data_IF_126154174769
#
_entry.id   IF_126154174769
#
_cell.length_a   1.000
_cell.length_b   1.000
_cell.length_c   1.000
_cell.angle_alpha   90.00
_cell.angle_beta   90.00
_cell.angle_gamma   90.00
#
_symmetry.space_group_name_H-M   'P 1'
#
loop_
_entity.id
_entity.type
_entity.pdbx_description
1 polymer ?
#
# COMPACT_ATOMS: atom_id res chain seq x y z
N UNK A 1 64.53 72.04 15.89
CA UNK A 1 64.63 70.72 15.96
C UNK A 1 63.01 70.35 16.30
N UNK A 2 63.02 69.44 15.21
CA UNK A 2 61.84 69.06 14.91
C UNK A 2 61.24 67.14 15.70
N UNK A 3 60.33 67.27 16.71
CA UNK A 3 60.19 66.24 16.89
C UNK A 3 58.48 66.04 16.20
N UNK A 4 59.11 64.97 15.29
CA UNK A 4 57.78 64.02 14.69
C UNK A 4 57.17 63.31 15.18
N UNK A 5 55.88 63.18 15.24
CA UNK A 5 54.57 62.65 16.06
C UNK A 5 54.09 61.75 14.98
N UNK A 6 54.55 60.21 15.19
CA UNK A 6 53.66 59.02 14.34
C UNK A 6 52.25 59.10 14.67
N UNK A 7 51.37 58.98 14.52
CA UNK A 7 50.12 58.41 15.35
C UNK A 7 49.78 57.32 14.32
N UNK A 8 49.93 56.08 15.22
CA UNK A 8 49.59 54.74 14.40
C UNK A 8 48.10 54.16 14.65
N UNK A 9 47.27 54.38 13.56
CA UNK A 9 45.83 54.33 13.15
C UNK A 9 45.83 52.69 13.33
N UNK A 10 45.14 51.94 14.54
CA UNK A 10 44.95 50.46 14.67
C UNK A 10 43.42 50.16 14.08
N UNK A 11 42.78 50.01 12.44
CA UNK A 11 42.00 49.41 12.10
C UNK A 11 41.61 48.27 12.95
N UNK A 12 40.38 48.35 13.70
CA UNK A 12 40.11 47.38 14.18
C UNK A 12 38.84 46.53 13.41
N UNK A 13 39.36 45.16 12.32
CA UNK A 13 38.33 44.73 11.54
C UNK A 13 37.28 43.91 12.82
N UNK A 14 36.02 44.56 12.87
CA UNK A 14 34.90 44.07 13.62
C UNK A 14 34.52 42.90 12.44
N UNK A 15 34.78 41.63 12.36
CA UNK A 15 33.92 40.11 11.96
C UNK A 15 33.08 40.69 12.64
N UNK A 16 31.88 40.74 11.50
CA UNK A 16 30.49 40.74 11.96
C UNK A 16 29.92 39.43 11.50
N UNK A 17 29.98 38.42 12.55
CA UNK A 17 29.02 36.95 12.33
C UNK A 17 28.01 37.00 12.68
N UNK A 18 27.20 37.28 11.65
CA UNK A 18 25.71 37.46 11.18
C UNK A 18 25.52 35.44 11.49
N UNK A 19 25.27 35.57 13.03
CA UNK A 19 24.16 33.98 12.70
C UNK A 19 23.03 34.04 11.81
N UNK A 20 22.96 33.83 10.93
CA UNK A 20 21.80 33.22 10.04
C UNK A 20 21.24 32.36 11.24
N UNK A 21 20.23 32.96 11.88
CA UNK A 21 18.71 32.11 12.32
C UNK A 21 17.86 31.25 11.70
N UNK A 22 18.47 30.27 11.57
CA UNK A 22 17.41 29.63 9.93
C UNK A 22 16.15 29.45 10.62
N UNK A 23 15.25 29.85 10.57
CA UNK A 23 14.05 29.96 11.03
C UNK A 23 13.78 28.70 10.48
N UNK A 24 13.29 27.67 11.41
CA UNK A 24 12.22 26.29 11.17
C UNK A 24 11.77 26.49 9.75
N UNK A 25 11.26 26.07 9.30
CA UNK A 25 10.38 25.56 7.88
C UNK A 25 9.13 24.84 8.38
N UNK A 26 8.09 25.52 8.04
CA UNK A 26 6.94 24.21 8.23
C UNK A 26 6.51 23.94 6.69
N UNK A 27 6.82 22.44 6.81
CA UNK A 27 6.80 21.84 5.30
C UNK A 27 5.52 20.88 5.06
N UNK A 28 4.44 21.46 4.31
CA UNK A 28 3.53 20.47 3.89
C UNK A 28 3.72 19.15 3.08
N UNK A 29 4.11 17.70 3.34
CA UNK A 29 3.78 16.66 2.24
C UNK A 29 2.31 15.77 2.41
N UNK A 30 1.95 15.34 1.01
CA UNK A 30 0.96 15.30 0.95
C UNK A 30 1.71 13.87 0.30
N UNK A 31 0.81 12.50 1.18
CA UNK A 31 0.84 11.26 0.78
C UNK A 31 -0.69 10.83 0.40
N UNK A 32 -0.60 9.98 -1.04
CA UNK A 32 -1.90 9.51 -1.25
C UNK A 32 -1.87 8.19 -1.60
N UNK A 33 -2.34 7.66 -0.83
CA UNK A 33 -2.17 6.28 -0.35
C UNK A 33 -3.84 5.02 -1.11
N UNK A 34 -3.43 3.49 -0.79
CA UNK A 34 -4.37 2.85 -1.01
C UNK A 34 -4.96 2.67 0.56
N UNK A 35 -6.69 2.31 0.63
CA UNK A 35 -7.00 1.88 2.18
C UNK A 35 -6.68 1.38 2.95
N UNK A 36 -6.05 0.49 2.71
CA UNK A 36 -5.31 -0.47 4.03
C UNK A 36 -4.63 -0.46 5.10
N UNK A 37 -3.75 1.11 4.22
CA UNK A 37 -2.57 1.81 5.20
C UNK A 37 -2.94 3.23 5.98
N UNK A 38 -4.17 3.00 5.98
CA UNK A 38 -4.97 4.13 6.98
C UNK A 38 -4.11 4.21 8.73
N UNK A 39 -4.13 2.95 9.26
CA UNK A 39 -3.53 3.05 10.76
C UNK A 39 -1.96 2.93 10.76
N UNK A 40 -1.41 2.36 9.89
CA UNK A 40 -0.16 2.51 9.26
C UNK A 40 0.42 4.18 9.42
N UNK A 41 0.17 4.88 8.43
CA UNK A 41 0.68 6.19 8.57
C UNK A 41 -0.18 7.09 9.22
N UNK A 42 -1.20 6.92 10.28
CA UNK A 42 -1.25 7.61 11.35
C UNK A 42 0.08 7.72 12.45
N UNK A 43 0.30 6.49 12.89
CA UNK A 43 1.55 6.21 13.71
C UNK A 43 2.73 6.26 12.67
N UNK A 44 2.84 6.27 11.39
CA UNK A 44 4.29 6.52 11.45
C UNK A 44 4.24 8.23 10.82
N UNK A 45 3.41 8.73 10.66
CA UNK A 45 3.79 10.25 10.05
C UNK A 45 3.75 11.16 11.50
N UNK A 46 3.25 10.14 12.67
CA UNK A 46 3.76 10.83 14.22
C UNK A 46 5.75 10.59 14.09
N UNK A 47 5.54 9.58 14.09
CA UNK A 47 7.07 8.44 13.95
C UNK A 47 8.03 9.90 12.84
N UNK A 48 7.61 9.88 11.60
CA UNK A 48 8.54 10.63 10.61
C UNK A 48 8.61 12.01 10.99
N UNK A 49 7.51 12.96 11.89
CA UNK A 49 7.70 13.97 11.64
C UNK A 49 8.54 14.32 13.07
N UNK A 50 8.65 13.82 14.40
CA UNK A 50 9.30 13.66 15.35
C UNK A 50 11.02 13.44 14.76
N UNK A 51 11.31 12.64 14.29
CA UNK A 51 12.70 12.37 13.65
C UNK A 51 13.08 13.38 12.62
N UNK A 52 12.33 13.99 12.03
CA UNK A 52 12.92 15.28 10.97
C UNK A 52 12.85 16.18 11.36
N UNK A 53 11.96 16.33 12.78
CA UNK A 53 12.50 17.89 13.61
C UNK A 53 13.30 18.02 14.12
N UNK A 54 14.01 16.49 14.66
CA UNK A 54 15.30 16.35 15.41
C UNK A 54 16.27 16.85 14.11
N UNK A 55 16.32 15.80 13.21
CA UNK A 55 17.24 15.94 12.11
C UNK A 55 17.43 17.07 11.77
N UNK A 56 16.90 17.97 11.42
CA UNK A 56 16.56 18.89 10.86
C UNK A 56 16.43 20.73 11.64
N UNK A 57 15.33 20.36 12.14
CA UNK A 57 14.44 21.58 13.08
C UNK A 57 13.27 21.95 12.33
N UNK A 58 13.33 21.59 11.56
CA UNK A 58 12.07 21.71 11.03
C UNK A 58 11.14 21.05 11.11
N UNK A 59 9.23 21.65 11.08
CA UNK A 59 8.22 20.59 11.53
C UNK A 59 7.57 20.62 10.00
N UNK A 60 7.16 19.27 9.96
CA UNK A 60 6.06 18.49 8.91
C UNK A 60 5.36 18.08 8.81
N UNK A 61 4.30 18.36 8.28
CA UNK A 61 2.53 17.97 8.45
C UNK A 61 2.84 17.16 7.13
N UNK A 62 2.13 16.03 7.26
CA UNK A 62 1.97 15.07 6.41
C UNK A 62 0.38 14.88 6.32
N UNK A 63 -0.25 14.99 5.39
CA UNK A 63 -1.62 14.90 4.93
C UNK A 63 -1.78 13.63 3.79
N UNK A 64 -2.99 13.11 4.69
CA UNK A 64 -3.10 11.80 3.58
C UNK A 64 -4.54 11.70 3.01
N UNK A 65 -4.56 10.89 1.95
CA UNK A 65 -5.47 11.25 0.85
C UNK A 65 -5.73 9.48 1.05
N UNK A 66 -6.56 8.60 1.06
CA UNK A 66 -6.75 7.34 1.27
C UNK A 66 -8.30 6.67 -0.14
N UNK A 67 -7.97 5.50 -0.44
CA UNK A 67 -8.63 5.25 -1.18
C UNK A 67 -8.65 4.18 -2.10
N UNK A 68 -9.49 3.36 -3.10
CA UNK A 68 -9.29 2.65 -3.72
C UNK A 68 -7.24 2.92 -4.54
N UNK A 69 -6.85 2.28 -4.89
CA UNK A 69 -5.46 2.23 -5.53
C UNK A 69 -5.39 2.46 -6.70
N UNK A 70 -6.33 2.24 -7.72
CA UNK A 70 -6.05 2.26 -9.04
C UNK A 70 -7.34 4.26 -9.20
N UNK A 71 -7.85 4.40 -7.97
CA UNK A 71 -8.62 5.81 -7.88
C UNK A 71 -7.90 7.08 -7.71
N UNK A 72 -7.04 6.51 -6.59
CA UNK A 72 -5.81 7.15 -5.94
C UNK A 72 -4.76 8.10 -6.97
N UNK A 73 -4.25 6.96 -8.12
CA UNK A 73 -3.45 7.16 -8.97
C UNK A 73 -4.21 7.77 -10.21
N UNK A 74 -5.29 7.54 -10.47
CA UNK A 74 -6.12 8.41 -11.06
C UNK A 74 -6.20 9.73 -11.20
N UNK A 75 -6.77 10.25 -9.30
CA UNK A 75 -6.62 11.38 -9.40
C UNK A 75 -5.17 11.83 -8.86
N UNK A 76 -4.16 11.21 -9.05
CA UNK A 76 -2.72 11.99 -9.29
C UNK A 76 -2.37 12.63 -10.59
N UNK A 77 -2.75 11.92 -11.67
CA UNK A 77 -2.77 11.85 -13.00
C UNK A 77 -3.32 13.22 -13.32
N UNK A 78 -4.98 13.24 -12.76
CA UNK A 78 -5.47 14.79 -13.08
C UNK A 78 -5.27 16.07 -12.24
N UNK A 79 -3.89 15.45 -11.42
CA UNK A 79 -3.68 16.91 -10.96
C UNK A 79 -3.85 17.07 -9.67
N UNK A 80 -4.03 16.28 -8.48
CA UNK A 80 -4.22 15.98 -7.05
C UNK A 80 -2.35 15.96 -6.60
N UNK A 81 -1.99 17.34 -6.18
CA UNK A 81 -0.70 17.54 -5.92
C UNK A 81 0.35 16.20 -4.92
N UNK A 82 0.19 15.13 -5.29
CA UNK A 82 1.07 14.29 -3.92
C UNK A 82 2.44 14.72 -4.35
N UNK A 83 3.15 14.48 -3.03
CA UNK A 83 4.30 14.25 -2.85
C UNK A 83 4.97 13.14 -3.10
N UNK A 84 4.47 12.03 -2.48
CA UNK A 84 4.51 10.98 -2.42
C UNK A 84 3.22 9.89 -3.05
N UNK A 85 3.36 8.79 -3.38
CA UNK A 85 2.31 8.38 -3.74
C UNK A 85 3.04 6.56 -3.07
N UNK A 86 1.75 5.80 -2.09
CA UNK A 86 2.30 4.70 -1.65
C UNK A 86 0.98 3.78 -1.76
N UNK A 87 0.98 3.21 -3.18
CA UNK A 87 -0.32 2.36 -3.84
C UNK A 87 -0.14 0.92 -3.42
N UNK A 88 -0.75 0.36 -4.07
CA UNK A 88 -1.00 -1.07 -3.95
C UNK A 88 -0.40 -2.09 -4.68
N UNK A 89 -0.02 -1.46 -5.86
CA UNK A 89 0.79 -2.66 -6.90
C UNK A 89 1.76 -1.58 -7.77
N UNK A 90 2.46 -1.86 -8.39
CA UNK A 90 3.56 -1.42 -9.48
C UNK A 90 2.71 -0.69 -10.61
N UNK A 91 1.17 -1.17 -10.87
CA UNK A 91 0.83 -0.71 -12.12
C UNK A 91 0.66 0.57 -12.13
N UNK A 92 -0.26 0.37 -10.74
CA UNK A 92 -1.17 1.70 -10.91
C UNK A 92 0.29 3.08 -10.69
N UNK A 93 1.20 2.70 -10.07
CA UNK A 93 2.21 3.73 -9.99
C UNK A 93 3.25 4.07 -11.54
N UNK A 94 2.92 3.10 -12.09
CA UNK A 94 3.43 3.03 -13.60
C UNK A 94 1.96 3.96 -14.35
N UNK A 95 1.07 3.98 -14.41
CA UNK A 95 0.02 4.77 -15.30
C UNK A 95 0.23 5.81 -15.15
N UNK A 96 0.75 6.53 -13.80
CA UNK A 96 1.36 7.79 -13.15
C UNK A 96 2.76 8.27 -13.83
N UNK A 97 3.89 7.07 -14.16
CA UNK A 97 4.10 7.66 -15.10
C UNK A 97 3.87 7.37 -16.61
N UNK A 98 3.20 6.99 -17.27
CA UNK A 98 2.50 6.79 -18.53
C UNK A 98 1.65 7.56 -19.06
N UNK A 99 0.68 8.65 -18.17
CA UNK A 99 -0.21 9.18 -18.36
C UNK A 99 -0.10 10.43 -18.09
N UNK A 100 0.45 10.46 -16.92
CA UNK A 100 0.62 11.67 -15.98
C UNK A 100 1.93 12.69 -16.09
N UNK A 101 3.04 11.73 -16.34
CA UNK A 101 4.49 11.70 -17.10
C UNK A 101 5.15 12.78 -15.74
N UNK A 102 4.35 12.30 -14.91
CA UNK A 102 4.84 13.00 -13.42
C UNK A 102 5.97 12.40 -12.33
N UNK A 103 7.08 11.29 -12.95
CA UNK A 103 7.81 10.17 -12.38
C UNK A 103 8.31 9.54 -13.67
N UNK A 104 9.41 9.34 -13.17
CA UNK A 104 10.36 8.63 -14.61
C UNK A 104 9.68 7.22 -14.59
N UNK A 105 10.29 6.33 -15.91
CA UNK A 105 9.92 4.77 -15.76
C UNK A 105 10.57 3.33 -15.22
N UNK A 106 11.76 4.40 -14.48
CA UNK A 106 12.46 3.61 -13.59
C UNK A 106 12.35 3.77 -11.94
N UNK A 107 10.91 4.41 -11.82
CA UNK A 107 10.86 4.90 -10.61
C UNK A 107 11.12 3.80 -9.46
N UNK A 108 10.58 2.74 -9.67
CA UNK A 108 10.65 1.61 -8.73
C UNK A 108 12.04 0.98 -8.35
N UNK A 109 13.12 1.51 -9.27
CA UNK A 109 14.57 0.69 -8.91
C UNK A 109 15.31 1.90 -7.87
N UNK A 110 14.24 2.76 -7.05
CA UNK A 110 15.30 3.82 -6.25
C UNK A 110 14.87 3.45 -5.04
N UNK A 111 14.53 2.95 -4.58
CA UNK A 111 14.49 1.97 -3.14
C UNK A 111 14.56 0.44 -3.35
N UNK A 112 14.99 -0.16 -2.02
CA UNK A 112 15.03 -1.57 -2.00
C UNK A 112 13.81 -2.13 -2.14
N UNK A 113 13.62 -3.69 -2.57
CA UNK A 113 12.64 -4.49 -2.67
C UNK A 113 11.71 -3.96 -3.69
N UNK A 114 12.62 -3.86 -5.07
CA UNK A 114 11.82 -2.97 -5.72
C UNK A 114 10.58 -2.14 -5.08
N UNK A 115 10.86 -0.87 -4.51
CA UNK A 115 10.34 -0.30 -3.98
C UNK A 115 9.39 -0.64 -2.69
N UNK A 116 9.86 -1.69 -2.77
CA UNK A 116 8.29 -2.36 -1.35
C UNK A 116 9.10 -2.52 -0.23
N UNK A 117 8.50 -1.45 0.97
CA UNK A 117 9.14 -1.35 2.13
C UNK A 117 8.46 -2.46 3.41
N UNK A 118 7.55 -2.81 2.73
CA UNK A 118 6.64 -4.36 3.28
C UNK A 118 6.04 -4.80 2.37
N UNK A 119 5.01 -6.22 3.13
CA UNK A 119 4.77 -6.94 2.28
C UNK A 119 3.17 -7.34 3.16
N UNK A 120 2.21 -8.18 2.55
CA UNK A 120 1.06 -8.75 2.90
C UNK A 120 0.94 -9.85 2.15
N UNK A 121 -0.38 -10.66 2.27
CA UNK A 121 -0.64 -11.23 1.58
C UNK A 121 -2.52 -11.51 1.86
N UNK A 122 -3.32 -12.36 1.32
CA UNK A 122 -4.29 -12.65 1.14
C UNK A 122 -4.72 -13.26 1.47
N UNK A 123 -5.92 -13.22 3.05
CA UNK A 123 -6.35 -14.22 3.73
C UNK A 123 -8.12 -14.48 3.69
N UNK A 124 -8.68 -15.20 4.33
CA UNK A 124 -9.87 -15.18 4.15
C UNK A 124 -10.61 -14.82 5.73
N UNK A 125 -11.06 -13.88 6.16
CA UNK A 125 -11.69 -13.19 7.54
C UNK A 125 -12.87 -13.79 7.13
N UNK A 126 -13.74 -14.93 8.37
CA UNK A 126 -15.16 -15.07 8.96
C UNK A 126 -15.73 -14.67 9.90
N UNK A 127 -16.53 -14.84 9.81
CA UNK A 127 -17.71 -15.16 11.55
C UNK A 127 -16.78 -15.80 12.25
N UNK A 128 -17.35 -15.05 13.78
CA UNK A 128 -16.71 -16.40 14.91
C UNK A 128 -17.29 -17.60 14.60
N UNK A 129 -16.67 -18.64 15.22
CA UNK A 129 -16.98 -19.93 14.90
C UNK A 129 -17.14 -20.69 13.55
N UNK A 130 -16.83 -19.90 12.51
CA UNK A 130 -16.76 -20.16 11.49
C UNK A 130 -18.06 -20.91 10.99
N UNK A 131 -19.20 -20.17 10.62
CA UNK A 131 -20.88 -21.38 10.41
C UNK A 131 -20.69 -21.69 9.42
N UNK A 132 -19.94 -21.05 8.81
CA UNK A 132 -20.08 -21.95 6.63
C UNK A 132 -18.84 -23.12 6.74
N UNK A 133 -17.68 -23.28 7.70
CA UNK A 133 -16.93 -23.99 7.83
C UNK A 133 -15.39 -24.01 6.48
N UNK A 134 -15.90 -22.52 6.47
CA UNK A 134 -14.65 -22.14 5.03
C UNK A 134 -13.22 -22.64 5.74
N UNK A 135 -12.56 -23.39 4.72
CA UNK A 135 -11.02 -23.93 5.17
C UNK A 135 -9.73 -23.02 4.09
N UNK A 136 -10.92 -23.60 2.78
CA UNK A 136 -10.21 -22.61 1.42
C UNK A 136 -10.85 -22.14 0.25
N UNK A 137 -10.28 -21.97 -0.55
CA UNK A 137 -11.16 -21.45 -1.72
C UNK A 137 -11.86 -21.77 -1.87
N UNK A 138 -11.50 -23.17 -2.37
CA UNK A 138 -13.06 -24.25 -3.15
C UNK A 138 -14.37 -24.42 -1.86
N UNK A 139 -14.38 -23.49 -0.82
CA UNK A 139 -15.17 -23.29 0.39
C UNK A 139 -16.08 -21.74 -0.36
N UNK A 140 -15.90 -21.16 -1.14
CA UNK A 140 -16.00 -19.91 -1.65
C UNK A 140 -17.14 -19.97 -2.94
N UNK A 141 -16.74 -21.09 -3.60
CA UNK A 141 -18.15 -21.52 -4.81
C UNK A 141 -18.70 -22.00 -4.37
N UNK A 142 -19.01 -22.49 -2.62
CA UNK A 142 -19.89 -23.28 -2.54
C UNK A 142 -21.53 -22.61 -2.48
N UNK A 143 -22.88 -23.42 -2.67
CA UNK A 143 -24.20 -22.65 -2.73
C UNK A 143 -24.24 -22.37 -1.16
N UNK A 144 -24.87 -20.91 -0.97
CA UNK A 144 -25.62 -20.02 0.03
C UNK A 144 -24.11 -19.57 0.71
N UNK A 145 -23.01 -19.33 0.16
CA UNK A 145 -22.00 -18.68 0.81
C UNK A 145 -22.18 -17.06 0.01
N UNK A 146 -21.69 -16.12 1.20
CA UNK A 146 -21.63 -14.82 0.66
C UNK A 146 -20.05 -14.62 0.61
N UNK A 147 -19.54 -14.12 -0.42
CA UNK A 147 -18.37 -13.50 -0.20
C UNK A 147 -18.31 -11.97 -0.85
N UNK A 148 -17.42 -10.97 0.54
CA UNK A 148 -17.14 -9.99 0.11
C UNK A 148 -15.78 -9.84 0.03
N UNK A 149 -15.97 -8.80 -1.12
CA UNK A 149 -14.12 -8.24 -2.14
C UNK A 149 -14.88 -6.86 -2.75
N UNK A 150 -13.72 -6.35 -2.78
CA UNK A 150 -13.50 -4.90 -3.64
C UNK A 150 -13.87 -4.98 -4.90
N UNK A 151 -14.03 -3.76 -5.79
CA UNK A 151 -13.94 -3.80 -7.18
C UNK A 151 -12.93 -4.16 -7.73
N UNK A 152 -12.11 -4.71 -8.37
CA UNK A 152 -10.85 -4.83 -9.15
C UNK A 152 -10.28 -3.84 -10.22
N UNK A 153 -11.50 -3.06 -10.79
CA UNK A 153 -11.39 -1.69 -11.58
C UNK A 153 -11.24 -0.59 -10.88
N UNK A 154 -11.39 -0.49 -9.56
CA UNK A 154 -10.83 1.03 -8.28
C UNK A 154 -10.09 0.58 -7.76
N UNK A 155 -10.27 -0.90 -6.78
CA UNK A 155 -9.42 -0.99 -5.53
C UNK A 155 -7.99 -2.24 -6.32
N UNK A 156 -7.06 -1.68 -6.10
CA UNK A 156 -5.73 -2.09 -6.21
C UNK A 156 -5.77 -3.75 -4.95
N UNK A 157 -6.33 -3.40 -3.85
CA UNK A 157 -6.79 -4.62 -3.06
C UNK A 157 -7.51 -5.82 -4.02
N UNK A 158 -8.54 -4.96 -4.60
CA UNK A 158 -9.20 -6.29 -4.87
C UNK A 158 -8.55 -6.90 -6.14
N UNK A 159 -7.84 -6.80 -7.23
CA UNK A 159 -7.07 -7.16 -7.89
C UNK A 159 -5.97 -8.36 -7.17
N UNK A 160 -5.64 -8.08 -5.93
CA UNK A 160 -4.37 -8.93 -5.74
C UNK A 160 -5.45 -9.97 -4.84
N UNK A 161 -6.72 -9.78 -4.75
CA UNK A 161 -8.01 -10.62 -4.11
C UNK A 161 -7.97 -11.50 -5.28
N UNK A 162 -8.59 -11.17 -6.29
CA UNK A 162 -8.91 -11.89 -7.34
C UNK A 162 -7.32 -12.38 -8.18
N UNK A 163 -6.23 -12.29 -8.21
CA UNK A 163 -5.16 -13.11 -8.44
C UNK A 163 -4.95 -13.95 -7.76
N UNK A 164 -5.36 -13.83 -6.37
CA UNK A 164 -4.89 -15.15 -5.44
C UNK A 164 -5.41 -16.06 -5.37
N UNK A 165 -7.13 -15.77 -5.79
CA UNK A 165 -8.01 -16.87 -5.88
C UNK A 165 -7.41 -17.59 -7.69
N UNK A 166 -7.18 -16.65 -8.20
CA UNK A 166 -6.71 -17.32 -9.71
C UNK A 166 -5.62 -18.40 -9.46
N UNK A 167 -4.70 -18.09 -9.25
CA UNK A 167 -3.21 -18.57 -8.94
C UNK A 167 -3.56 -19.94 -8.21
N UNK A 168 -4.22 -19.77 -7.16
CA UNK A 168 -4.91 -21.07 -6.45
C UNK A 168 -5.87 -22.38 -7.57
N UNK A 169 -6.47 -21.46 -8.20
CA UNK A 169 -7.35 -22.42 -9.69
C UNK A 169 -6.31 -22.85 -10.28
N UNK A 170 -5.70 -22.21 -10.95
CA UNK A 170 -4.53 -22.46 -11.69
C UNK A 170 -3.57 -23.75 -11.24
N UNK A 171 -3.41 -23.84 -10.15
CA UNK A 171 -2.45 -24.63 -9.56
C UNK A 171 -3.32 -26.17 -9.35
N UNK A 172 -4.53 -25.54 -9.13
CA UNK A 172 -5.01 -27.26 -8.86
C UNK A 172 -5.67 -27.79 -9.64
N UNK A 173 -5.35 -27.26 -10.74
CA UNK A 173 -6.21 -27.33 -12.62
C UNK A 173 -4.78 -27.88 -13.46
N UNK A 174 -3.67 -27.85 -12.93
CA UNK A 174 -2.47 -28.21 -13.52
C UNK A 174 -2.20 -26.75 -15.03
N UNK A 175 -2.43 -25.44 -14.24
CA UNK A 175 -2.39 -24.12 -15.36
C UNK A 175 -3.45 -24.23 -16.30
N UNK A 176 -4.23 -25.33 -16.02
CA UNK A 176 -5.83 -24.77 -17.07
C UNK A 176 -6.54 -23.74 -16.79
N UNK A 177 -6.22 -22.62 -17.44
CA UNK A 177 -6.70 -21.21 -17.68
C UNK A 177 -8.01 -21.35 -17.72
N UNK A 178 -9.01 -22.04 -18.62
CA UNK A 178 -10.14 -21.93 -18.47
C UNK A 178 -11.16 -22.18 -17.20
N UNK A 179 -10.36 -23.53 -16.50
CA UNK A 179 -10.79 -24.04 -15.64
C UNK A 179 -10.64 -22.91 -14.59
N UNK A 180 -9.37 -22.30 -14.50
CA UNK A 180 -9.03 -21.26 -13.40
C UNK A 180 -10.47 -19.70 -13.60
N UNK A 181 -10.37 -19.55 -14.96
CA UNK A 181 -11.85 -18.60 -15.52
C UNK A 181 -12.87 -19.05 -14.64
N UNK A 182 -13.18 -20.12 -15.17
CA UNK A 182 -14.46 -20.69 -14.26
C UNK A 182 -14.67 -20.80 -12.93
N UNK A 183 -13.63 -21.23 -12.23
CA UNK A 183 -13.76 -20.77 -10.89
C UNK A 183 -14.17 -19.48 -10.40
N UNK A 184 -13.07 -18.64 -10.72
CA UNK A 184 -13.13 -17.54 -9.97
C UNK A 184 -14.51 -16.75 -10.49
N UNK A 185 -14.70 -16.98 -12.11
CA UNK A 185 -16.79 -16.74 -11.86
C UNK A 185 -17.46 -17.04 -11.14
N UNK A 186 -17.36 -18.37 -10.50
CA UNK A 186 -18.00 -18.94 -9.45
C UNK A 186 -17.59 -18.43 -8.00
N UNK A 187 -16.74 -17.94 -7.84
CA UNK A 187 -16.78 -17.01 -6.44
C UNK A 187 -17.38 -15.80 -6.82
N UNK A 188 -17.06 -14.99 -8.22
CA UNK A 188 -17.95 -14.31 -8.39
C UNK A 188 -19.45 -13.74 -8.39
N UNK A 189 -19.69 -15.01 -8.66
CA UNK A 189 -21.59 -15.25 -8.46
C UNK A 189 -21.93 -15.56 -7.11
N UNK A 190 -21.24 -15.68 -6.04
CA UNK A 190 -21.15 -15.24 -4.49
C UNK A 190 -21.41 -14.01 -4.00
N UNK A 191 -20.71 -13.13 -5.03
CA UNK A 191 -20.48 -12.00 -4.01
C UNK A 191 -21.52 -10.77 -4.39
N UNK A 192 -22.46 -10.56 -3.77
CA UNK A 192 -23.34 -9.97 -3.94
C UNK A 192 -22.74 -8.00 -3.92
N UNK A 193 -22.02 -7.71 -3.31
CA UNK A 193 -21.76 -6.70 -3.29
C UNK A 193 -20.23 -6.16 -3.84
N UNK A 194 -19.74 -4.88 -4.60
CA UNK A 194 -18.50 -4.80 -5.26
C UNK A 194 -18.04 -3.15 -4.53
N UNK A 195 -17.86 -3.11 -3.16
CA UNK A 195 -17.30 -1.56 -2.97
C UNK A 195 -16.03 -1.44 -3.59
N UNK A 196 -15.68 -0.16 -3.25
CA UNK A 196 -14.66 0.87 -4.35
C UNK A 196 -13.64 0.55 -3.89
N UNK A 197 -13.30 0.27 -2.82
CA UNK A 197 -11.96 -0.14 -2.25
C UNK A 197 -12.29 -0.57 -1.06
N UNK A 198 -10.81 -1.27 -0.73
CA UNK A 198 -10.37 -2.43 0.70
C UNK A 198 -11.46 -2.14 1.97
N UNK A 199 -11.46 -0.70 2.46
CA UNK A 199 -11.90 -0.60 3.38
C UNK A 199 -13.29 -0.54 3.65
N UNK A 200 -13.89 -0.43 2.22
CA UNK A 200 -15.73 -0.37 1.73
C UNK A 200 -15.92 -1.76 1.95
N UNK A 201 -14.98 -3.01 2.00
CA UNK A 201 -15.77 -4.09 1.69
C UNK A 201 -15.60 -4.50 3.22
N UNK A 202 -14.17 -4.01 4.31
CA UNK A 202 -14.16 -4.29 5.70
C UNK A 202 -15.18 -3.89 6.21
N UNK A 203 -16.03 -2.64 5.95
CA UNK A 203 -16.67 -1.77 6.22
C UNK A 203 -18.46 -2.56 6.09
N UNK A 204 -18.94 -2.96 4.95
CA UNK A 204 -19.52 -3.94 4.85
C UNK A 204 -19.80 -5.32 5.31
N UNK A 205 -18.67 -5.63 5.68
CA UNK A 205 -18.41 -7.15 6.33
C UNK A 205 -18.58 -6.91 7.51
N UNK A 206 -17.44 -6.23 8.46
CA UNK A 206 -17.47 -6.01 9.82
C UNK A 206 -18.76 -5.39 10.39
N UNK A 207 -18.65 -4.16 9.82
CA UNK A 207 -19.93 -2.99 10.59
C UNK A 207 -21.32 -3.48 9.94
N UNK A 208 -21.59 -3.70 8.84
CA UNK A 208 -22.97 -3.57 8.09
C UNK A 208 -23.25 -5.16 8.46
N UNK A 209 -22.50 -5.92 8.82
CA UNK A 209 -22.99 -7.13 8.83
C UNK A 209 -22.63 -8.30 7.59
N UNK A 210 -22.89 -7.86 6.39
CA UNK A 210 -23.19 -8.57 5.55
C UNK A 210 -21.94 -9.65 5.02
N UNK A 211 -22.32 -10.86 4.40
CA UNK A 211 -21.56 -11.51 3.67
C UNK A 211 -20.80 -12.81 4.78
N UNK A 212 -20.68 -13.77 4.70
CA UNK A 212 -20.16 -14.93 5.42
C UNK A 212 -18.57 -14.89 5.44
N UNK A 213 -17.73 -14.40 4.46
CA UNK A 213 -16.12 -14.42 4.38
C UNK A 213 -15.90 -12.84 3.28
N UNK A 214 -14.87 -12.47 4.24
CA UNK A 214 -14.04 -10.91 3.31
C UNK A 214 -12.78 -12.10 2.76
N UNK A 215 -12.65 -11.51 1.82
CA UNK A 215 -11.26 -11.62 1.08
C UNK A 215 -10.62 -10.49 1.35
N UNK A 216 -9.65 -10.37 2.70
CA UNK A 216 -8.89 -9.44 2.86
C UNK A 216 -7.54 -9.67 2.73
N UNK A 217 -6.73 -8.57 3.07
CA UNK A 217 -5.20 -8.28 3.31
C UNK A 217 -4.99 -8.83 4.45
N UNK A 218 -4.27 -9.28 4.73
CA UNK A 218 -3.87 -10.10 6.14
C UNK A 218 -4.07 -9.07 7.13
N UNK A 219 -3.15 -7.68 7.16
CA UNK A 219 -3.42 -6.39 7.91
C UNK A 219 -4.55 -5.87 8.27
N UNK A 220 -5.53 -5.67 7.29
CA UNK A 220 -7.26 -5.29 7.44
C UNK A 220 -7.89 -6.98 8.41
N UNK A 221 -7.30 -8.32 7.77
CA UNK A 221 -8.14 -9.37 9.09
C UNK A 221 -7.53 -9.20 9.94
N UNK A 222 -6.07 -8.73 10.33
CA UNK A 222 -5.95 -8.63 11.71
C UNK A 222 -6.51 -7.42 12.89
N UNK A 223 -6.73 -6.21 11.60
CA UNK A 223 -7.11 -5.43 12.29
C UNK A 223 -8.96 -5.56 12.89
N UNK A 224 -9.24 -5.95 11.51
CA UNK A 224 -10.85 -6.69 12.11
C UNK A 224 -11.09 -7.23 12.89
N UNK A 225 -10.15 -8.60 13.68
CA UNK A 225 -10.24 -9.49 14.57
C UNK A 225 -9.57 -8.62 15.75
N UNK A 226 -9.13 -7.64 15.63
CA UNK A 226 -8.33 -7.54 16.98
C UNK A 226 -8.74 -5.92 17.27
N UNK A 227 -9.18 -5.16 16.51
CA UNK A 227 -9.75 -3.80 16.60
C UNK A 227 -11.29 -3.47 16.72
N UNK A 228 -11.25 -3.73 15.74
CA UNK A 228 -13.05 -3.70 15.10
C UNK A 228 -13.86 -4.68 15.34
N UNK A 229 -13.32 -5.16 15.77
CA UNK A 229 -15.06 -6.49 16.30
C UNK A 229 -14.13 -7.71 16.84
N UNK A 230 -13.53 -7.16 18.24
CA UNK A 230 -13.06 -8.51 18.88
C UNK A 230 -13.67 -9.40 19.50
N UNK A 231 -13.33 -10.79 19.19
CA UNK A 231 -13.87 -11.95 19.38
C UNK A 231 -15.98 -12.16 18.43
N UNK A 232 -15.14 -11.51 17.16
CA UNK A 232 -16.13 -11.63 16.74
C UNK A 232 -15.87 -12.39 15.15
N UNK A 233 -14.49 -12.31 14.38
CA UNK A 233 -13.83 -12.85 13.32
C UNK A 233 -12.88 -13.61 13.54
N UNK A 234 -12.94 -14.86 12.95
CA UNK A 234 -12.09 -15.93 12.86
C UNK A 234 -10.97 -15.37 11.30
N UNK A 235 -9.67 -15.37 11.44
CA UNK A 235 -8.97 -15.50 10.22
C UNK A 235 -8.79 -16.80 9.71
N UNK A 236 -8.79 -17.66 8.54
CA UNK A 236 -8.76 -18.78 7.82
C UNK A 236 -7.57 -18.29 6.75
N UNK A 237 -6.06 -19.03 7.07
CA UNK A 237 -4.93 -18.72 6.13
C UNK A 237 -5.32 -19.69 4.75
N UNK A 238 -5.35 -19.28 3.90
CA UNK A 238 -5.87 -20.25 2.68
C UNK A 238 -4.55 -21.21 2.35
N UNK A 239 -4.39 -22.53 1.85
CA UNK A 239 -3.60 -23.16 1.73
C UNK A 239 -2.65 -23.09 0.26
N UNK A 240 -3.08 -21.52 -0.51
CA UNK A 240 -1.83 -20.72 -1.43
C UNK A 240 -2.47 -19.36 -0.75
N UNK A 241 -1.71 -18.59 -1.31
CA UNK A 241 -1.97 -16.72 -1.44
C UNK A 241 -1.12 -16.43 -2.39
N UNK A 242 -1.12 -14.87 -2.29
CA UNK A 242 -0.36 -14.13 -3.34
C UNK A 242 0.82 -13.79 -2.76
N UNK A 243 2.30 -13.31 -2.58
CA UNK A 243 2.66 -12.05 -2.19
C UNK A 243 2.20 -11.20 -2.82
N UNK A 244 1.72 -10.09 -1.93
CA UNK A 244 1.30 -9.00 -2.03
C UNK A 244 2.28 -7.87 -1.89
N UNK A 245 3.31 -7.14 -2.72
CA UNK A 245 4.08 -6.08 -2.52
C UNK A 245 3.72 -4.57 -3.14
N UNK A 246 3.31 -3.93 -2.01
CA UNK A 246 2.93 -2.84 -2.02
C UNK A 246 3.84 -1.72 -2.43
N UNK A 247 3.96 -1.06 -3.50
CA UNK A 247 5.42 0.03 -3.58
C UNK A 247 5.27 1.46 -3.33
N UNK A 248 5.95 2.30 -3.58
CA UNK A 248 6.07 3.65 -2.59
C UNK A 248 6.96 4.70 -3.50
N UNK A 249 6.82 5.57 -4.31
CA UNK A 249 7.69 6.48 -4.85
C UNK A 249 7.36 8.43 -4.39
N UNK A 250 8.51 8.53 -4.61
CA UNK A 250 7.77 10.02 -4.43
C UNK A 250 7.43 10.53 -6.15
N UNK A 251 6.56 11.85 -5.91
CA UNK A 251 6.03 12.30 -7.62
C UNK A 251 7.05 13.50 -7.95
N UNK A 252 8.10 13.06 -8.91
CA UNK A 252 9.07 14.07 -9.20
C UNK A 252 8.32 15.54 -9.67
N UNK A 253 7.43 15.84 -10.31
CA UNK A 253 7.60 17.40 -10.53
C UNK A 253 6.61 17.64 -9.52
N UNK A 254 6.10 17.14 -8.90
CA UNK A 254 5.46 17.89 -7.30
C UNK A 254 6.27 17.86 -6.68
N UNK A 255 7.58 17.47 -6.55
CA UNK A 255 8.08 17.69 -5.38
C UNK A 255 8.98 18.79 -5.64
N UNK A 256 9.18 18.73 -7.08
CA UNK A 256 10.53 19.52 -7.57
C UNK A 256 9.49 20.93 -7.49
N UNK A 257 8.18 21.14 -7.85
CA UNK A 257 7.72 22.62 -8.11
C UNK A 257 7.31 22.87 -6.37
N UNK A 258 7.18 21.62 -5.92
CA UNK A 258 6.84 22.46 -4.33
C UNK A 258 8.23 22.73 -3.62
N UNK A 259 8.99 22.15 -3.73
CA UNK A 259 10.84 22.51 -3.45
C UNK A 259 10.76 20.94 -1.87
N UNK A 260 9.77 20.07 -2.36
CA UNK A 260 9.86 18.75 -0.79
C UNK A 260 10.77 17.90 -1.32
N UNK A 261 11.42 17.86 -2.06
CA UNK A 261 12.23 16.54 -2.69
C UNK A 261 13.06 16.10 -1.35
N UNK A 262 14.12 16.94 -0.35
CA UNK A 262 14.62 16.47 0.22
C UNK A 262 13.96 15.83 1.80
N UNK A 263 12.44 16.24 2.51
CA UNK A 263 11.48 16.01 3.18
C UNK A 263 11.13 14.51 2.40
N UNK A 264 10.53 14.87 1.26
CA UNK A 264 9.48 13.96 0.61
C UNK A 264 10.51 12.33 0.33
N UNK A 265 11.60 12.29 -0.22
CA UNK A 265 12.67 11.01 -0.61
C UNK A 265 12.99 10.47 1.05
N UNK A 266 13.09 11.57 2.06
CA UNK A 266 13.54 11.07 3.47
C UNK A 266 12.74 10.46 3.85
N UNK A 267 10.87 10.88 3.99
CA UNK A 267 9.77 10.06 3.97
C UNK A 267 9.99 8.61 3.69
N UNK A 268 9.99 8.26 2.97
CA UNK A 268 10.42 6.97 2.14
C UNK A 268 11.40 6.30 2.77
N UNK A 269 12.49 6.92 2.52
CA UNK A 269 13.64 6.30 3.05
C UNK A 269 13.41 5.57 4.70
N UNK A 270 12.81 6.64 5.37
CA UNK A 270 12.90 6.12 7.26
C UNK A 270 11.58 4.97 6.97
N UNK A 271 10.35 4.54 6.29
CA UNK A 271 9.74 3.10 5.73
C UNK A 271 11.02 2.14 6.16
N UNK A 272 12.35 2.17 5.81
CA UNK A 272 13.24 1.18 5.25
C UNK A 272 14.23 0.97 6.49
N UNK A 273 14.09 1.65 7.57
CA UNK A 273 14.71 1.51 8.77
C UNK A 273 13.88 0.58 10.09
N UNK A 274 14.99 0.53 10.90
CA UNK A 274 14.13 -0.37 11.79
C UNK A 274 13.02 -0.27 12.70
N UNK A 275 13.30 1.69 12.26
CA UNK A 275 11.43 2.01 13.66
C UNK A 275 10.38 2.11 12.34
N UNK A 276 10.37 2.70 10.74
CA UNK A 276 9.45 2.33 10.26
C UNK A 276 9.17 0.87 10.13
N UNK A 277 9.80 0.31 9.90
CA UNK A 277 9.76 -1.39 9.88
C UNK A 277 8.77 -1.82 11.26
N UNK A 278 9.24 -1.04 11.99
CA UNK A 278 8.46 -1.74 13.46
C UNK A 278 6.93 -1.13 13.43
N UNK A 279 6.94 0.09 12.65
CA UNK A 279 5.73 0.52 12.54
C UNK A 279 5.05 -0.20 11.89
N UNK A 280 5.33 -0.65 11.03
CA UNK A 280 4.92 -1.50 9.82
C UNK A 280 3.95 -2.84 10.29
N UNK A 281 5.21 -3.35 10.87
CA UNK A 281 4.90 -4.72 11.95
C UNK A 281 4.07 -4.57 12.74
N UNK A 282 3.76 -3.55 13.63
CA UNK A 282 2.88 -3.63 14.66
C UNK A 282 1.43 -3.35 13.99
N UNK A 283 1.41 -2.41 12.45
CA UNK A 283 0.09 -2.06 11.70
C UNK A 283 -0.25 -4.01 10.99
N UNK A 284 0.52 -4.21 11.34
CA UNK A 284 0.25 -6.06 10.57
C UNK A 284 0.85 -5.91 9.32
N UNK A 285 1.57 -5.42 8.65
CA UNK A 285 2.50 -5.35 7.66
C UNK A 285 3.27 -6.29 7.79
N UNK A 286 3.81 -7.13 6.85
CA UNK A 286 5.24 -7.73 6.90
C UNK A 286 6.28 -7.03 6.77
N UNK A 287 7.24 -7.43 7.57
CA UNK A 287 8.58 -6.19 7.67
C UNK A 287 9.39 -7.19 6.23
N UNK A 288 10.08 -6.18 6.00
CA UNK A 288 11.29 -6.48 4.61
C UNK A 288 12.96 -6.92 5.56
N UNK A 289 12.86 -5.92 6.69
CA UNK A 289 13.90 -5.67 7.56
C UNK A 289 14.45 -7.02 8.08
N UNK A 290 14.89 -7.92 8.08
CA UNK A 290 15.41 -9.10 8.64
C UNK A 290 15.38 -9.36 10.32
N UNK A 291 15.93 -8.34 10.85
CA UNK A 291 15.87 -7.95 12.20
C UNK A 291 14.71 -8.18 13.20
N UNK A 292 13.85 -6.77 12.21
CA UNK A 292 12.54 -7.06 12.49
C UNK A 292 11.38 -8.19 12.44
N UNK A 293 12.13 -8.50 10.86
CA UNK A 293 10.90 -9.71 10.18
C UNK A 293 11.06 -11.05 11.79
N UNK A 294 12.05 -11.16 12.33
CA UNK A 294 12.67 -12.51 13.08
C UNK A 294 11.49 -11.73 14.46
N UNK A 295 11.58 -10.28 14.76
CA UNK A 295 11.15 -10.05 16.06
C UNK A 295 9.61 -10.55 15.77
N UNK A 296 9.14 -10.31 15.17
CA UNK A 296 7.60 -10.44 14.76
C UNK A 296 7.08 -11.40 14.07
N UNK A 297 7.78 -12.82 13.63
CA UNK A 297 7.89 -14.15 13.07
C UNK A 297 6.45 -14.75 13.36
N UNK A 298 6.18 -14.58 14.55
CA UNK A 298 5.09 -15.37 15.55
C UNK A 298 3.85 -14.79 15.67
N UNK A 299 3.77 -13.51 14.99
CA UNK A 299 2.67 -12.68 14.70
C UNK A 299 2.04 -13.18 13.41
N UNK A 300 2.56 -13.63 12.20
CA UNK A 300 2.06 -13.88 10.71
C UNK A 300 2.45 -15.51 10.60
N UNK A 301 0.88 -15.77 10.22
CA UNK A 301 0.97 -17.64 9.69
C UNK A 301 2.08 -17.83 8.66
N UNK A 302 2.77 -18.89 8.70
CA UNK A 302 2.97 -19.20 7.26
C UNK A 302 2.20 -19.55 6.15
N UNK A 303 2.17 -18.99 5.26
CA UNK A 303 1.53 -18.87 4.07
C UNK A 303 2.09 -19.63 2.47
N UNK A 304 1.71 -20.42 1.92
CA UNK A 304 2.51 -20.81 0.79
C UNK A 304 1.89 -19.45 -0.19
N UNK A 305 3.07 -19.27 -1.11
CA UNK A 305 2.76 -17.68 -1.86
C UNK A 305 3.45 -17.67 -3.01
N UNK A 306 2.45 -17.64 -3.92
CA UNK A 306 3.11 -17.16 -5.55
C UNK A 306 3.61 -15.93 -5.27
N UNK A 307 4.21 -15.43 -6.55
CA UNK A 307 4.74 -14.27 -6.78
C UNK A 307 3.94 -14.13 -8.37
N UNK A 308 3.65 -12.22 -8.23
CA UNK A 308 3.15 -11.57 -9.60
C UNK A 308 3.76 -11.81 -10.70
N UNK A 309 5.13 -12.59 -10.31
CA UNK A 309 6.00 -12.28 -11.57
C UNK A 309 6.26 -14.04 -12.43
N UNK A 310 5.88 -14.47 -11.06
CA UNK A 310 5.69 -16.02 -11.70
C UNK A 310 5.08 -16.86 -12.00
N UNK A 311 3.90 -16.13 -11.69
CA UNK A 311 2.59 -16.65 -11.78
C UNK A 311 1.74 -16.03 -13.08
N UNK A 312 2.14 -14.82 -12.93
CA UNK A 312 1.57 -13.86 -14.03
C UNK A 312 1.92 -12.92 -14.96
N UNK A 313 3.50 -13.54 -14.81
CA UNK A 313 4.30 -12.56 -15.86
C UNK A 313 3.90 -11.12 -15.45
N UNK A 314 4.01 -10.61 -14.27
CA UNK A 314 4.24 -9.79 -14.31
C UNK A 314 2.83 -8.73 -14.06
N UNK A 315 2.97 -7.45 -13.55
CA UNK A 315 1.91 -6.60 -13.69
C UNK A 315 0.85 -6.18 -15.14
N UNK A 316 2.02 -5.85 -15.62
CA UNK A 316 1.79 -5.21 -16.54
C UNK A 316 1.34 -6.28 -17.69
N UNK A 317 1.42 -7.29 -17.81
CA UNK A 317 0.95 -8.78 -17.96
C UNK A 317 -0.84 -9.02 -17.59
N UNK A 318 -0.46 -8.92 -16.29
CA UNK A 318 -1.91 -9.29 -15.43
C UNK A 318 -2.86 -8.27 -15.79
N UNK A 319 -2.31 -7.08 -15.89
CA UNK A 319 -3.20 -6.24 -15.80
C UNK A 319 -3.86 -6.03 -17.36
N UNK A 320 -3.63 -6.35 -18.31
CA UNK A 320 -3.52 -6.57 -19.97
C UNK A 320 -4.72 -7.65 -20.05
N UNK A 321 -4.55 -8.71 -19.25
CA UNK A 321 -4.83 -9.71 -19.37
C UNK A 321 -6.56 -9.46 -18.28
N UNK A 322 -6.14 -9.34 -17.43
CA UNK A 322 -7.33 -9.70 -16.38
C UNK A 322 -8.00 -8.30 -16.02
N UNK A 323 -7.41 -7.24 -16.11
CA UNK A 323 -8.26 -5.84 -15.61
C UNK A 323 -8.74 -4.56 -16.28
N UNK A 324 -7.65 -4.81 -17.80
CA UNK A 324 -8.08 -4.12 -18.84
C UNK A 324 -9.30 -3.92 -18.97
N UNK A 325 -10.06 -3.01 -19.73
CA UNK A 325 -11.34 -3.26 -20.26
C UNK A 325 -11.75 -4.29 -21.71
N UNK A 326 -12.97 -4.89 -20.89
CA UNK A 326 -12.60 -6.22 -22.19
C UNK A 326 -11.60 -7.45 -21.55
N UNK A 327 -10.79 -7.41 -20.40
CA UNK A 327 -10.47 -8.40 -20.10
C UNK A 327 -11.50 -9.57 -19.40
N UNK A 328 -10.18 -10.68 -19.22
CA UNK A 328 -11.27 -11.78 -18.13
C UNK A 328 -11.68 -11.20 -16.75
N UNK A 329 -11.96 -10.28 -16.51
CA UNK A 329 -12.65 -9.80 -15.32
C UNK A 329 -14.05 -8.97 -15.96
N UNK A 330 -13.38 -8.55 -16.78
CA UNK A 330 -15.38 -7.65 -17.69
C UNK A 330 -16.09 -9.30 -18.18
N UNK A 331 -15.26 -10.31 -18.87
CA UNK A 331 -15.87 -11.64 -18.78
C UNK A 331 -16.62 -12.18 -17.85
N UNK A 332 -16.17 -12.25 -17.03
CA UNK A 332 -16.51 -12.99 -15.59
C UNK A 332 -17.28 -12.31 -14.95
N UNK A 333 -17.40 -10.67 -14.74
CA UNK A 333 -18.41 -10.25 -14.05
C UNK A 333 -19.53 -9.93 -15.13
N UNK A 334 -19.63 -9.42 -16.29
CA UNK A 334 -20.65 -8.83 -16.98
C UNK A 334 -21.28 -9.89 -17.82
N UNK A 335 -20.48 -10.98 -18.16
CA UNK A 335 -21.32 -12.03 -18.69
C UNK A 335 -22.03 -13.32 -18.05
N UNK A 336 -22.21 -12.67 -16.57
CA UNK A 336 -23.13 -13.52 -15.63
C UNK A 336 -24.58 -12.23 -15.37
N UNK A 337 -24.51 -11.17 -16.27
CA UNK A 337 -25.80 -10.40 -16.29
C UNK A 337 -26.92 -10.29 -17.54
N UNK A 338 -27.12 -11.49 -17.31
CA UNK A 338 -28.06 -12.58 -18.29
C UNK A 338 -28.98 -12.92 -17.93
#
# INVERSE_FOLDING_TARGET
MNLKNKLSTALALGALVTSAWAYAADITLLNVSYDPTRELYVDYNKAFASYWKTKTGDDVTIKQSHGGSGKQARAVIDGLPADVVTLALSYDIDEIHAKGKLIPKDWQKRLPHNSSPYTSTIVLLVRKGNPKNIKDWDDLVKPGVSVITPNPKTSGGARWNYLAAYAYALKQNNNDDAKARAFVKSIFKNVPVLDSGARGSTTTFVERGIGDVLLAWENEAFLAQKELGPDKFEIVVPSLSILAEPPVTVVDKTIDKRKTRAVAQAYLEYLYNEVGQEIAAKNYYRPTLESVAKKYEKQFPKVNLVTIDGTFGGWQKAQKTHFADGGVFDEIYLGGSK
#
